data_IF_229997747559
#
_entry.id   IF_229997747559
#
_cell.length_a   1.000
_cell.length_b   1.000
_cell.length_c   1.000
_cell.angle_alpha   90.00
_cell.angle_beta   90.00
_cell.angle_gamma   90.00
#
_symmetry.space_group_name_H-M   'P 1'
#
loop_
_entity.id
_entity.type
_entity.pdbx_description
1 polymer ?
#
# COMPACT_ATOMS: atom_id res chain seq x y z
N UNK A 1 25.86 -16.55 -24.38
CA UNK A 1 25.28 -16.11 -22.73
C UNK A 1 24.49 -15.54 -22.75
N UNK A 2 23.03 -15.40 -22.85
CA UNK A 2 22.19 -13.72 -22.52
C UNK A 2 21.55 -14.48 -21.07
N UNK A 3 22.01 -13.29 -19.96
CA UNK A 3 20.99 -13.81 -18.86
C UNK A 3 20.12 -12.94 -18.96
N UNK A 4 18.97 -13.80 -19.20
CA UNK A 4 17.56 -13.09 -18.84
C UNK A 4 17.13 -12.58 -17.27
N UNK A 5 17.43 -11.00 -17.42
CA UNK A 5 17.16 -10.14 -16.06
C UNK A 5 15.43 -10.26 -16.05
N UNK A 6 14.87 -11.14 -15.15
CA UNK A 6 13.74 -11.21 -14.74
C UNK A 6 13.42 -9.68 -13.98
N UNK A 7 13.05 -8.98 -14.65
CA UNK A 7 11.88 -8.17 -13.93
C UNK A 7 10.88 -8.71 -13.26
N UNK A 8 10.81 -8.14 -12.10
CA UNK A 8 9.50 -8.45 -11.30
C UNK A 8 8.88 -6.93 -11.11
N UNK A 9 8.03 -7.23 -12.59
CA UNK A 9 7.25 -6.20 -12.66
C UNK A 9 5.74 -6.74 -11.55
N UNK A 10 5.88 -6.06 -10.58
CA UNK A 10 4.96 -6.11 -9.55
C UNK A 10 3.78 -5.78 -10.51
N UNK A 11 3.39 -6.28 -11.32
CA UNK A 11 2.00 -5.86 -11.81
C UNK A 11 0.82 -6.14 -10.41
N UNK A 12 0.28 -5.00 -10.47
CA UNK A 12 -1.04 -4.87 -8.98
C UNK A 12 -1.91 -5.19 -10.31
N UNK A 13 -2.41 -6.30 -10.07
CA UNK A 13 -3.90 -7.02 -10.74
C UNK A 13 -4.42 -5.35 -10.05
N UNK A 14 -5.13 -5.25 -11.57
CA UNK A 14 -6.16 -4.07 -11.89
C UNK A 14 -7.14 -4.27 -10.86
N UNK A 15 -7.68 -3.57 -10.11
CA UNK A 15 -8.39 -3.49 -9.17
C UNK A 15 -9.90 -3.81 -9.76
N UNK A 16 -10.60 -5.23 -10.04
CA UNK A 16 -11.71 -5.74 -10.42
C UNK A 16 -13.06 -5.27 -9.39
N UNK A 17 -13.80 -4.12 -9.89
CA UNK A 17 -15.27 -3.59 -9.60
C UNK A 17 -15.69 -4.27 -10.12
N UNK A 18 -17.01 -5.04 -9.40
CA UNK A 18 -18.18 -5.70 -9.66
C UNK A 18 -19.45 -5.34 -9.16
N UNK A 19 -20.54 -4.98 -9.90
CA UNK A 19 -21.74 -4.40 -9.21
C UNK A 19 -22.45 -5.47 -8.44
N UNK A 20 -23.01 -5.15 -7.43
CA UNK A 20 -23.31 -6.04 -6.08
C UNK A 20 -24.82 -5.55 -5.73
N UNK A 21 -25.65 -4.90 -6.83
CA UNK A 21 -26.74 -4.11 -6.51
C UNK A 21 -27.12 -4.17 -8.15
N UNK A 22 -28.63 -4.51 -8.13
CA UNK A 22 -29.69 -3.91 -9.50
C UNK A 22 -29.60 -2.82 -10.11
N UNK A 23 -28.98 -1.96 -9.23
CA UNK A 23 -28.96 -0.15 -10.10
C UNK A 23 -27.72 0.54 -9.49
N UNK A 24 -26.45 -0.36 -9.84
CA UNK A 24 -25.35 0.54 -8.73
C UNK A 24 -25.34 1.85 -10.04
N UNK A 25 -24.65 2.57 -9.17
CA UNK A 25 -24.18 3.64 -9.83
C UNK A 25 -23.04 3.77 -10.57
N UNK A 26 -23.19 4.39 -12.23
CA UNK A 26 -21.94 4.88 -12.95
C UNK A 26 -20.49 4.42 -12.27
N UNK A 27 -20.18 3.51 -12.77
CA UNK A 27 -18.68 3.60 -12.05
C UNK A 27 -17.38 4.12 -11.91
N UNK A 28 -17.38 4.53 -12.78
CA UNK A 28 -16.60 6.03 -13.26
C UNK A 28 -16.88 7.02 -12.79
N UNK A 29 -18.09 7.11 -12.42
CA UNK A 29 -19.29 8.61 -11.31
C UNK A 29 -18.95 8.43 -9.85
N UNK A 30 -18.93 7.04 -9.53
CA UNK A 30 -18.69 6.73 -8.07
C UNK A 30 -17.46 6.71 -7.88
N UNK A 31 -16.35 6.11 -8.63
CA UNK A 31 -15.11 6.54 -8.26
C UNK A 31 -14.79 7.49 -7.96
N UNK A 32 -14.76 8.52 -9.08
CA UNK A 32 -14.18 10.41 -9.06
C UNK A 32 -15.19 10.71 -7.37
N UNK A 33 -16.63 10.18 -7.50
CA UNK A 33 -16.93 11.16 -6.29
C UNK A 33 -16.60 10.30 -4.80
N UNK A 34 -16.20 9.16 -4.61
CA UNK A 34 -15.88 8.17 -3.50
C UNK A 34 -14.20 8.50 -3.61
N UNK A 35 -13.17 8.95 -4.83
CA UNK A 35 -12.05 9.55 -4.14
C UNK A 35 -12.13 10.71 -3.69
N UNK A 36 -12.85 11.94 -4.16
CA UNK A 36 -13.12 12.95 -4.26
C UNK A 36 -13.25 13.37 -2.64
N UNK A 37 -14.58 12.67 -2.00
CA UNK A 37 -14.99 12.78 -0.41
C UNK A 37 -13.66 11.79 0.17
N UNK A 38 -13.22 10.84 -0.24
CA UNK A 38 -11.65 10.23 0.40
C UNK A 38 -10.82 11.42 0.10
N UNK A 39 -10.26 12.08 -0.34
CA UNK A 39 -8.93 13.29 -0.09
C UNK A 39 -9.51 14.14 1.03
N UNK A 40 -11.13 14.74 0.83
CA UNK A 40 -11.43 15.89 1.83
C UNK A 40 -11.41 15.24 2.54
N UNK A 41 -12.04 14.33 2.94
CA UNK A 41 -12.21 13.82 4.62
C UNK A 41 -10.37 13.33 5.32
N UNK A 42 -9.48 12.65 4.34
CA UNK A 42 -8.52 12.17 4.31
C UNK A 42 -7.39 12.58 3.69
N UNK A 43 -6.91 14.13 3.81
CA UNK A 43 -5.79 14.55 2.62
C UNK A 43 -4.88 13.92 2.83
N UNK A 44 -3.75 14.14 1.98
CA UNK A 44 -2.20 13.21 1.78
C UNK A 44 -1.75 14.34 2.61
N UNK A 45 -0.98 13.77 3.55
CA UNK A 45 -0.34 14.38 4.86
C UNK A 45 0.83 13.15 4.90
N UNK A 46 2.05 13.89 4.56
CA UNK A 46 3.20 12.81 4.40
C UNK A 46 4.01 12.96 5.71
N UNK A 47 4.21 12.54 6.30
CA UNK A 47 5.56 12.20 7.57
C UNK A 47 6.32 11.69 7.33
N UNK A 48 7.92 12.67 7.74
CA UNK A 48 9.15 11.67 7.51
C UNK A 48 9.50 11.08 9.18
N UNK A 49 9.20 9.90 8.83
CA UNK A 49 10.03 8.66 9.73
C UNK A 49 11.12 8.18 9.79
N UNK A 50 11.89 8.28 10.63
CA UNK A 50 13.11 8.03 10.84
C UNK A 50 13.74 6.46 11.75
N UNK A 51 14.00 5.38 10.80
CA UNK A 51 13.95 4.24 11.75
C UNK A 51 15.28 4.18 11.95
N UNK A 52 15.66 4.42 13.17
CA UNK A 52 17.02 4.27 13.95
C UNK A 52 17.58 2.74 14.67
N UNK A 53 17.57 1.92 13.63
CA UNK A 53 18.04 0.65 13.75
C UNK A 53 19.16 0.66 14.76
N UNK A 54 19.62 0.56 15.84
CA UNK A 54 20.52 0.21 16.68
C UNK A 54 20.48 -1.15 16.46
N UNK A 55 21.98 -2.00 16.71
CA UNK A 55 22.11 -3.30 16.63
C UNK A 55 23.45 -3.43 17.88
N UNK A 56 24.08 -4.89 18.39
CA UNK A 56 25.08 -4.79 19.08
C UNK A 56 26.42 -5.06 18.14
N UNK A 57 27.29 -4.61 18.28
CA UNK A 57 28.38 -4.42 17.30
C UNK A 57 28.65 -6.13 17.92
N UNK A 58 29.31 -6.69 16.47
CA UNK A 58 29.74 -8.17 16.29
C UNK A 58 31.24 -7.97 15.63
N UNK A 59 31.64 -9.28 16.25
CA UNK A 59 32.97 -9.80 15.44
C UNK A 59 32.55 -11.02 14.80
N UNK A 60 33.29 -10.85 13.62
CA UNK A 60 33.39 -11.27 12.33
C UNK A 60 34.76 -11.35 11.73
N UNK A 61 35.16 -13.04 11.96
CA UNK A 61 36.72 -12.98 11.28
C UNK A 61 37.55 -12.09 12.34
N UNK A 62 37.56 -11.96 13.18
CA UNK A 62 38.74 -10.92 14.01
C UNK A 62 38.53 -9.72 13.66
N UNK A 63 37.52 -9.10 12.94
CA UNK A 63 37.27 -8.31 12.30
C UNK A 63 35.46 -7.32 13.46
N UNK A 64 35.81 -6.14 13.80
CA UNK A 64 34.70 -5.48 14.49
C UNK A 64 34.02 -4.98 12.87
N UNK A 65 32.67 -5.40 13.24
CA UNK A 65 31.36 -4.87 12.42
C UNK A 65 30.95 -3.53 13.65
N UNK A 66 31.38 -2.11 13.50
CA UNK A 66 30.71 -1.06 14.29
C UNK A 66 28.98 -1.37 13.51
N UNK A 67 28.48 -1.17 15.03
CA UNK A 67 27.10 0.05 14.36
C UNK A 67 27.15 1.09 14.19
N UNK A 68 27.34 1.12 13.06
CA UNK A 68 27.05 2.74 12.09
C UNK A 68 25.33 2.29 12.10
N UNK A 69 24.56 3.34 13.16
CA UNK A 69 23.55 3.74 12.86
C UNK A 69 23.12 4.47 11.63
N UNK A 70 23.42 3.85 10.95
CA UNK A 70 22.45 4.23 9.07
C UNK A 70 20.58 4.25 9.30
N UNK A 71 20.55 5.04 10.07
CA UNK A 71 19.02 6.05 10.06
C UNK A 71 18.58 5.61 8.58
N UNK A 72 17.61 5.12 8.46
CA UNK A 72 17.16 4.98 6.81
C UNK A 72 15.25 6.23 7.45
N UNK A 73 15.53 7.56 6.37
CA UNK A 73 14.67 7.81 6.51
C UNK A 73 13.50 7.85 5.04
N UNK A 74 11.95 7.53 6.10
CA UNK A 74 10.53 7.34 4.40
C UNK A 74 9.95 8.22 5.12
N UNK A 75 9.87 8.78 4.20
CA UNK A 75 8.23 9.41 3.63
C UNK A 75 7.07 8.49 3.66
N UNK A 76 6.09 8.90 4.36
CA UNK A 76 4.67 7.87 4.33
C UNK A 76 3.32 9.08 4.42
N UNK A 77 2.40 8.43 3.37
CA UNK A 77 1.01 9.41 4.03
C UNK A 77 0.61 8.77 5.23
N UNK A 78 0.53 9.54 6.27
CA UNK A 78 -0.17 8.82 7.48
C UNK A 78 -1.53 8.45 7.02
N UNK A 79 -2.15 9.00 5.97
CA UNK A 79 -3.34 8.80 6.13
C UNK A 79 -3.88 7.93 4.83
N UNK A 80 -3.18 7.11 4.06
CA UNK A 80 -3.22 6.32 3.03
C UNK A 80 -4.11 5.23 3.57
N UNK A 81 -4.32 4.58 4.62
CA UNK A 81 -5.13 3.48 5.06
C UNK A 81 -6.38 4.12 5.22
N UNK A 82 -6.45 4.71 5.99
CA UNK A 82 -7.79 5.70 6.51
C UNK A 82 -8.75 6.16 5.30
N UNK A 83 -8.10 6.39 4.49
CA UNK A 83 -8.37 6.88 2.58
C UNK A 83 -8.99 6.23 2.10
N UNK A 84 -8.02 5.06 2.04
CA UNK A 84 -8.50 3.65 1.11
C UNK A 84 -9.61 2.88 2.02
N UNK A 85 -9.58 2.98 3.01
CA UNK A 85 -10.87 2.11 3.59
C UNK A 85 -11.87 2.81 3.25
N UNK A 86 -12.33 4.63 3.55
CA UNK A 86 -13.08 5.02 3.34
C UNK A 86 -13.65 5.06 1.57
N UNK A 87 -12.26 5.44 0.52
CA UNK A 87 -12.95 5.00 -0.71
C UNK A 87 -13.95 3.43 -0.78
N UNK A 88 -13.31 2.50 0.06
CA UNK A 88 -13.71 1.29 -0.46
C UNK A 88 -15.39 1.29 -0.14
N UNK A 89 -15.58 1.61 1.43
CA UNK A 89 -16.84 1.59 1.63
C UNK A 89 -17.92 2.64 1.20
N UNK A 90 -17.28 3.49 0.30
CA UNK A 90 -18.26 4.77 -0.07
C UNK A 90 -18.95 4.03 -1.35
N UNK A 91 -17.97 2.95 -2.26
CA UNK A 91 -17.83 2.38 -3.46
C UNK A 91 -18.44 1.27 -3.04
N UNK A 92 -19.05 0.51 -1.81
CA UNK A 92 -19.81 -0.33 -1.63
C UNK A 92 -21.19 -0.05 -1.58
N UNK A 93 -21.03 1.32 -0.67
CA UNK A 93 -22.46 2.05 -1.26
C UNK A 93 -22.94 2.66 -2.34
N UNK A 94 -22.23 2.80 -3.40
CA UNK A 94 -22.57 2.99 -4.64
C UNK A 94 -22.89 1.65 -5.62
N UNK A 95 -22.82 0.54 -4.71
CA UNK A 95 -23.26 -1.07 -5.17
C UNK A 95 -22.04 -1.32 -6.36
N UNK A 96 -20.83 -0.88 -5.61
CA UNK A 96 -19.51 -1.94 -6.13
C UNK A 96 -18.77 -2.68 -4.92
N UNK A 97 -18.30 -3.63 -5.24
CA UNK A 97 -17.54 -4.17 -4.46
C UNK A 97 -16.31 -4.84 -5.13
N UNK A 98 -15.05 -4.63 -4.69
CA UNK A 98 -13.30 -4.80 -4.81
C UNK A 98 -13.24 -6.73 -4.92
N UNK A 99 -13.36 -7.36 -6.47
CA UNK A 99 -12.96 -8.50 -6.23
C UNK A 99 -11.10 -8.74 -6.08
N UNK A 100 -10.97 -8.22 -5.87
CA UNK A 100 -8.87 -8.17 -5.76
C UNK A 100 -8.23 -7.67 -4.74
N UNK A 101 -9.53 -7.64 -3.57
CA UNK A 101 -8.97 -7.81 -1.88
C UNK A 101 -8.75 -9.64 -2.14
N UNK A 102 -7.53 -9.84 -1.98
CA UNK A 102 -7.00 -11.15 -1.66
C UNK A 102 -7.03 -10.39 0.18
N UNK A 103 -7.79 -11.12 0.37
CA UNK A 103 -8.27 -11.00 1.97
C UNK A 103 -6.83 -11.21 3.34
N UNK A 104 -5.85 -10.23 3.32
CA UNK A 104 -5.56 -10.47 4.05
C UNK A 104 -4.03 -11.91 4.79
N UNK A 105 -4.94 -12.96 4.16
CA UNK A 105 -3.34 -14.17 4.86
C UNK A 105 -2.34 -14.48 3.46
N UNK A 106 -2.89 -14.07 2.37
CA UNK A 106 -1.34 -14.28 1.53
C UNK A 106 -1.01 -13.42 1.20
N UNK A 107 -1.16 -12.06 1.64
CA UNK A 107 0.05 -10.76 1.49
C UNK A 107 1.34 -10.66 2.54
N UNK A 108 1.08 -12.03 3.54
CA UNK A 108 1.98 -12.28 4.27
C UNK A 108 3.36 -13.01 3.62
N UNK A 109 3.01 -14.13 2.80
CA UNK A 109 3.88 -14.77 2.35
C UNK A 109 4.35 -14.20 0.98
N UNK A 110 4.52 -13.31 1.02
CA UNK A 110 5.65 -12.79 -0.39
C UNK A 110 6.45 -11.65 0.12
N UNK A 111 6.43 -11.60 1.39
CA UNK A 111 7.44 -10.47 2.22
C UNK A 111 9.25 -11.39 2.20
#
# INVERSE_FOLDING_TARGET
MIASLFVISSCATPEKWIANTSEPSPLGSARNMCMQRAIERYPVSYSINSANTSFSPMMVNSKEIPNTAAGSTFSSDRNEWERKDYFNTCMRAEGWENKNKVTGLLAFLFN
#
